data_IF_350217224004
#
_entry.id   IF_350217224004
#
_cell.length_a   1.000
_cell.length_b   1.000
_cell.length_c   1.000
_cell.angle_alpha   90.00
_cell.angle_beta   90.00
_cell.angle_gamma   90.00
#
_symmetry.space_group_name_H-M   'P 1'
#
loop_
_entity.id
_entity.type
_entity.pdbx_description
1 polymer ?
#
# COMPACT_ATOMS: atom_id res chain seq x y z
N UNK A 1 8.14 -33.09 22.30
CA UNK A 1 7.13 -32.59 21.77
C UNK A 1 7.64 -31.64 20.53
N UNK A 2 7.87 -32.19 19.08
CA UNK A 2 8.69 -31.52 18.45
C UNK A 2 7.85 -30.18 17.38
N UNK A 3 8.92 -29.32 17.58
CA UNK A 3 7.98 -28.06 16.60
C UNK A 3 8.49 -28.66 15.17
N UNK A 4 7.15 -28.61 14.32
CA UNK A 4 6.99 -28.97 12.99
C UNK A 4 6.81 -27.60 12.29
N UNK A 5 7.23 -26.56 12.02
CA UNK A 5 7.33 -25.61 10.99
C UNK A 5 7.44 -26.34 9.44
N UNK A 6 6.32 -26.37 9.06
CA UNK A 6 6.37 -27.45 7.91
C UNK A 6 4.94 -26.46 7.21
N UNK A 7 5.07 -25.75 6.46
CA UNK A 7 4.17 -25.51 5.21
C UNK A 7 5.19 -24.62 4.46
N UNK A 8 4.93 -24.87 3.16
CA UNK A 8 5.61 -24.73 1.62
C UNK A 8 6.04 -23.54 1.11
N UNK A 9 6.74 -22.91 0.56
CA UNK A 9 7.50 -21.61 0.32
C UNK A 9 7.01 -21.84 -1.02
N UNK A 10 5.72 -21.86 -1.90
CA UNK A 10 5.38 -21.42 -3.51
C UNK A 10 5.79 -20.17 -3.98
N UNK A 11 7.56 -20.89 -4.03
CA UNK A 11 8.16 -19.84 -5.46
C UNK A 11 6.58 -19.91 -6.92
N UNK A 12 6.44 -18.82 -6.82
CA UNK A 12 6.14 -18.49 -8.80
C UNK A 12 6.48 -17.22 -8.76
N UNK A 13 7.32 -16.84 -9.51
CA UNK A 13 7.92 -15.31 -10.68
C UNK A 13 6.76 -14.54 -10.85
N UNK A 14 6.70 -13.13 -10.67
CA UNK A 14 6.51 -11.67 -11.63
C UNK A 14 5.77 -10.75 -10.45
N UNK A 15 6.82 -9.76 -10.51
CA UNK A 15 6.65 -8.76 -9.76
C UNK A 15 5.28 -8.07 -8.88
N UNK A 16 5.89 -7.55 -7.76
CA UNK A 16 4.98 -6.95 -6.91
C UNK A 16 5.66 -7.06 -5.39
N UNK A 17 6.83 -6.37 -4.78
CA UNK A 17 7.46 -7.03 -3.58
C UNK A 17 6.67 -6.33 -2.83
N UNK A 18 5.47 -7.13 -1.92
CA UNK A 18 5.51 -6.84 -0.29
C UNK A 18 5.93 -7.92 0.40
N UNK A 19 6.06 -6.96 1.75
CA UNK A 19 6.45 -8.29 2.77
C UNK A 19 5.54 -8.08 3.63
N UNK A 20 5.11 -9.82 3.80
CA UNK A 20 4.13 -10.38 5.24
C UNK A 20 4.60 -11.23 6.16
N UNK A 21 4.80 -10.33 7.12
CA UNK A 21 5.09 -11.52 8.37
C UNK A 21 3.91 -11.92 8.37
N UNK A 22 3.53 -13.35 9.03
CA UNK A 22 2.44 -14.20 9.91
C UNK A 22 3.19 -14.83 11.11
N UNK A 23 2.36 -14.51 12.32
CA UNK A 23 2.54 -14.78 13.26
C UNK A 23 1.29 -15.85 13.75
N UNK A 24 0.73 -16.79 14.62
CA UNK A 24 -0.29 -17.23 15.02
C UNK A 24 -1.48 -16.32 15.14
N UNK A 25 -0.78 -15.37 16.01
CA UNK A 25 -1.77 -14.11 16.52
C UNK A 25 -1.49 -12.67 15.67
N UNK A 26 -1.11 -12.37 14.64
CA UNK A 26 -0.39 -11.62 14.19
C UNK A 26 -0.33 -11.37 12.78
N UNK A 27 -1.19 -10.88 11.46
CA UNK A 27 -0.73 -10.41 10.16
C UNK A 27 -0.43 -9.42 10.10
N UNK A 28 1.16 -9.05 9.19
CA UNK A 28 1.28 -7.86 8.86
C UNK A 28 1.33 -7.78 7.15
N UNK A 29 0.59 -7.07 7.34
CA UNK A 29 0.53 -7.20 5.09
C UNK A 29 1.29 -5.94 4.70
N UNK A 30 1.87 -5.11 4.42
CA UNK A 30 2.42 -4.56 3.70
C UNK A 30 2.46 -4.11 1.86
N UNK A 31 2.00 -3.78 1.45
CA UNK A 31 2.15 -3.37 -0.44
C UNK A 31 1.75 -2.46 -0.69
N UNK A 32 2.45 -2.08 -2.01
CA UNK A 32 2.52 -0.72 -3.01
C UNK A 32 0.82 -0.65 -3.26
N UNK A 33 0.48 0.54 -3.65
CA UNK A 33 -0.06 1.19 -4.46
C UNK A 33 -0.32 0.11 -5.67
N UNK A 34 -1.59 0.11 -6.74
CA UNK A 34 -1.78 -0.45 -7.85
C UNK A 34 -1.06 0.22 -9.06
N UNK A 35 -1.08 0.21 -10.43
CA UNK A 35 -0.56 0.75 -11.37
C UNK A 35 -1.38 2.08 -11.19
N UNK A 36 -0.43 3.16 -11.54
CA UNK A 36 -0.56 4.77 -11.81
C UNK A 36 -0.06 5.34 -12.55
N UNK A 37 -0.29 6.51 -13.05
CA UNK A 37 0.53 7.40 -14.25
C UNK A 37 1.63 7.82 -13.77
N UNK A 38 2.41 8.38 -14.70
CA UNK A 38 3.88 8.88 -14.32
C UNK A 38 3.43 10.06 -13.37
N UNK A 39 4.42 9.87 -12.24
CA UNK A 39 4.64 11.36 -11.59
C UNK A 39 4.70 12.88 -11.71
N UNK A 40 6.08 12.48 -12.40
CA UNK A 40 6.66 13.38 -13.78
C UNK A 40 7.02 13.24 -15.03
N UNK A 41 7.13 13.64 -16.31
CA UNK A 41 8.02 13.24 -17.22
C UNK A 41 9.19 13.60 -17.39
N UNK A 42 10.24 13.09 -18.36
CA UNK A 42 11.06 13.87 -18.47
C UNK A 42 11.02 15.09 -19.65
N UNK A 43 11.98 15.86 -19.58
CA UNK A 43 12.08 17.56 -20.03
C UNK A 43 11.97 17.40 -21.28
N UNK A 44 12.24 16.39 -22.13
CA UNK A 44 12.35 16.23 -23.71
C UNK A 44 11.17 14.92 -23.77
N UNK A 45 10.26 14.68 -22.92
CA UNK A 45 9.16 13.71 -23.23
C UNK A 45 8.16 14.45 -24.10
N UNK A 46 7.27 13.21 -24.62
CA UNK A 46 6.73 13.62 -25.87
C UNK A 46 4.95 13.59 -25.74
N UNK A 47 4.96 13.20 -24.22
CA UNK A 47 3.40 12.83 -23.62
C UNK A 47 3.17 13.63 -22.61
N UNK A 48 2.36 14.65 -22.46
CA UNK A 48 1.63 15.24 -21.92
C UNK A 48 0.97 15.21 -20.67
N UNK A 49 0.62 15.84 -19.61
CA UNK A 49 -0.02 15.70 -18.71
C UNK A 49 -1.87 15.16 -19.12
N UNK A 50 -2.39 15.87 -20.00
CA UNK A 50 -3.66 16.08 -20.67
C UNK A 50 -3.71 14.75 -21.45
N UNK A 51 -2.21 13.98 -21.67
CA UNK A 51 -2.75 12.84 -22.39
C UNK A 51 -3.58 11.84 -21.63
N UNK A 52 -3.04 11.82 -19.67
CA UNK A 52 -3.41 11.35 -18.76
C UNK A 52 -4.92 11.45 -18.27
N UNK A 53 -6.09 10.57 -18.46
CA UNK A 53 -7.57 10.96 -17.98
C UNK A 53 -7.69 11.45 -16.46
N UNK A 54 -6.36 11.00 -15.12
CA UNK A 54 -6.45 11.30 -14.29
C UNK A 54 -5.37 12.34 -13.93
N UNK A 55 -4.64 12.64 -15.09
CA UNK A 55 -3.37 13.65 -14.57
C UNK A 55 -2.40 12.73 -14.01
N UNK A 56 -1.39 13.33 -13.93
CA UNK A 56 0.04 12.79 -13.58
C UNK A 56 -0.52 12.32 -11.87
N UNK A 57 0.83 10.91 -11.22
CA UNK A 57 0.58 10.68 -9.92
C UNK A 57 -0.53 9.73 -9.59
N UNK A 58 -1.61 9.37 -10.25
CA UNK A 58 -2.74 9.09 -9.83
C UNK A 58 -2.84 7.52 -10.33
N UNK A 59 -4.06 6.92 -9.58
CA UNK A 59 -4.42 5.68 -9.60
C UNK A 59 -5.07 5.29 -10.60
N UNK A 60 -4.59 4.35 -11.82
CA UNK A 60 -5.43 3.95 -12.62
C UNK A 60 -6.58 3.35 -12.47
N UNK A 61 -7.59 2.68 -13.64
CA UNK A 61 -8.20 1.92 -13.28
C UNK A 61 -7.79 0.54 -13.41
N UNK A 62 -7.01 0.03 -14.17
CA UNK A 62 -5.93 -1.46 -13.53
C UNK A 62 -5.52 -1.23 -12.33
N UNK A 63 -5.15 -0.31 -11.78
CA UNK A 63 -4.15 -0.07 -10.37
C UNK A 63 -5.30 -0.54 -9.44
N UNK A 64 -6.33 0.19 -9.55
CA UNK A 64 -7.91 -0.22 -8.78
C UNK A 64 -7.91 -1.77 -8.84
N UNK A 65 -8.31 -2.40 -9.80
CA UNK A 65 -8.65 -3.74 -9.92
C UNK A 65 -7.50 -4.75 -9.71
N UNK A 66 -6.15 -4.36 -9.31
CA UNK A 66 -5.22 -4.90 -9.13
C UNK A 66 -5.02 -5.13 -7.54
N UNK A 67 -4.92 -3.58 -7.21
CA UNK A 67 -5.67 -3.88 -5.20
C UNK A 67 -7.04 -4.79 -4.83
N UNK A 68 -8.30 -4.66 -5.77
CA UNK A 68 -9.03 -5.30 -5.40
C UNK A 68 -9.21 -6.92 -5.61
N UNK A 69 -8.15 -6.97 -6.78
CA UNK A 69 -7.97 -8.72 -6.75
C UNK A 69 -6.81 -8.97 -5.45
N UNK A 70 -5.69 -7.99 -5.24
CA UNK A 70 -5.18 -8.42 -4.14
C UNK A 70 -5.95 -8.24 -2.86
N UNK A 71 -7.08 -7.82 -2.17
CA UNK A 71 -7.61 -7.86 -1.45
C UNK A 71 -8.93 -8.98 -1.19
N UNK A 72 -9.14 -9.53 -2.46
CA UNK A 72 -9.52 -10.71 -2.67
C UNK A 72 -8.82 -12.01 -2.74
N UNK A 73 -7.78 -12.13 -2.91
CA UNK A 73 -6.34 -13.17 -2.63
C UNK A 73 -6.13 -13.12 -1.02
N UNK A 74 -5.82 -12.39 -0.37
CA UNK A 74 -5.76 -12.03 0.77
C UNK A 74 -7.05 -12.53 1.72
N UNK A 75 -8.53 -12.31 1.66
CA UNK A 75 -9.40 -12.99 1.95
C UNK A 75 -9.39 -14.61 1.56
N UNK A 76 -9.40 -14.77 0.87
CA UNK A 76 -8.95 -16.09 0.02
C UNK A 76 -8.09 -16.71 1.33
N UNK A 77 -6.76 -16.62 1.07
CA UNK A 77 -5.59 -16.76 1.85
C UNK A 77 -5.79 -16.68 3.36
N UNK A 78 -5.95 -15.95 3.71
CA UNK A 78 -6.72 -15.76 5.39
C UNK A 78 -7.50 -16.28 5.81
N UNK A 79 -8.66 -16.71 4.71
CA UNK A 79 -10.34 -17.02 5.97
C UNK A 79 -10.52 -17.91 6.75
N UNK A 80 -9.19 -18.63 7.43
CA UNK A 80 -9.64 -19.24 8.53
C UNK A 80 -8.23 -18.28 9.45
N UNK A 81 -8.14 -17.28 9.55
CA UNK A 81 -7.33 -16.15 10.23
C UNK A 81 -8.42 -14.85 10.69
N UNK A 82 -9.05 -14.49 9.18
CA UNK A 82 -9.77 -13.10 9.24
C UNK A 82 -11.21 -13.81 9.13
N UNK A 83 -12.20 -12.65 10.22
CA UNK A 83 -13.27 -12.82 10.40
C UNK A 83 -14.33 -12.80 8.59
N UNK A 84 -15.07 -13.41 8.87
CA UNK A 84 -16.34 -12.75 7.26
C UNK A 84 -16.46 -11.53 7.14
N UNK A 85 -16.96 -10.43 8.43
CA UNK A 85 -17.25 -9.41 8.70
C UNK A 85 -15.90 -7.94 9.13
N UNK A 86 -16.50 -7.04 8.88
CA UNK A 86 -15.40 -6.25 9.72
C UNK A 86 -15.70 -5.90 10.83
N UNK A 87 -14.58 -6.03 11.60
CA UNK A 87 -14.25 -5.51 13.18
C UNK A 87 -13.31 -4.65 13.26
N UNK A 88 -13.52 -3.42 13.95
CA UNK A 88 -12.83 -2.47 14.12
C UNK A 88 -11.60 -2.98 14.97
N UNK A 89 -12.11 -3.60 15.89
CA UNK A 89 -11.18 -4.18 17.08
C UNK A 89 -9.91 -5.12 16.56
N UNK A 90 -10.16 -5.72 15.69
CA UNK A 90 -9.07 -6.54 14.82
C UNK A 90 -8.14 -6.00 14.01
N UNK A 91 -8.78 -5.04 13.17
CA UNK A 91 -8.38 -4.43 11.81
C UNK A 91 -8.04 -2.99 12.06
N UNK A 92 -6.37 -2.91 11.76
CA UNK A 92 -5.92 -1.37 11.32
C UNK A 92 -5.60 -1.10 10.28
N UNK A 93 -6.22 -0.29 9.61
CA UNK A 93 -5.60 0.32 8.34
C UNK A 93 -5.03 1.43 8.50
N UNK A 94 -3.58 1.82 7.67
CA UNK A 94 -2.85 2.99 7.78
C UNK A 94 -1.98 2.95 5.88
N UNK A 95 -2.20 4.35 5.65
CA UNK A 95 -2.15 4.54 4.47
C UNK A 95 -0.84 5.64 4.65
N UNK A 96 -0.11 6.28 3.41
CA UNK A 96 0.30 7.50 3.32
C UNK A 96 -0.39 8.60 2.46
N UNK A 97 0.09 9.57 2.66
CA UNK A 97 -0.62 10.67 2.33
C UNK A 97 -0.54 11.14 1.03
N UNK A 98 -1.19 9.94 0.17
CA UNK A 98 -1.27 10.21 -1.18
C UNK A 98 -2.70 9.58 -1.58
N UNK A 99 -2.95 10.22 -2.93
CA UNK A 99 -4.47 9.94 -3.78
C UNK A 99 -4.35 8.72 -3.91
N UNK A 100 -2.96 8.22 -4.51
CA UNK A 100 -2.76 6.63 -5.39
C UNK A 100 -2.89 5.72 -3.75
N UNK A 101 -2.41 5.99 -2.85
CA UNK A 101 -1.80 5.11 -2.23
C UNK A 101 -3.75 5.17 -0.97
N UNK A 102 -4.05 6.14 -0.69
CA UNK A 102 -5.95 6.32 -0.37
C UNK A 102 -6.59 5.24 -0.56
N UNK A 103 -6.92 5.59 -2.24
CA UNK A 103 -7.40 5.04 -3.19
C UNK A 103 -7.47 3.38 -3.05
N UNK A 104 -6.27 3.34 -3.83
CA UNK A 104 -5.69 1.61 -3.06
C UNK A 104 -5.86 0.84 -2.28
N UNK A 105 -5.93 1.52 -0.85
CA UNK A 105 -6.29 0.88 0.24
C UNK A 105 -7.56 0.78 0.44
N UNK A 106 -8.47 1.66 -0.21
CA UNK A 106 -9.88 1.97 -0.47
C UNK A 106 -10.47 0.63 -1.28
N UNK A 107 -9.99 0.37 -1.94
CA UNK A 107 -10.53 -0.78 -3.28
C UNK A 107 -9.81 -2.06 -2.62
N UNK A 108 -8.53 -2.05 -2.33
CA UNK A 108 -8.16 -3.21 -1.77
C UNK A 108 -9.32 -3.81 -0.25
N UNK A 109 -9.54 -2.91 0.37
CA UNK A 109 -10.72 -3.08 1.49
C UNK A 109 -12.33 -3.64 1.23
N UNK A 110 -12.29 -3.36 -0.41
CA UNK A 110 -13.61 -3.43 -0.76
C UNK A 110 -13.47 -4.72 -1.58
N UNK A 111 -12.07 -5.62 -1.71
CA UNK A 111 -12.05 -6.77 -1.96
C UNK A 111 -11.69 -7.77 -0.98
N UNK A 112 -11.79 -7.08 0.23
CA UNK A 112 -11.10 -8.21 1.23
C UNK A 112 -12.07 -8.10 2.46
N UNK A 113 -13.44 -7.02 2.63
CA UNK A 113 -14.57 -7.23 3.36
C UNK A 113 -15.46 -6.84 2.20
N UNK A 114 -16.31 -7.20 1.29
CA UNK A 114 -17.28 -7.12 1.06
C UNK A 114 -18.43 -7.45 2.08
N UNK A 115 -19.50 -6.21 2.13
CA UNK A 115 -20.27 -6.60 3.33
C UNK A 115 -21.49 -7.95 3.56
N UNK A 116 -21.68 -8.56 4.17
CA UNK A 116 -22.40 -9.98 4.79
C UNK A 116 -23.35 -9.23 6.21
N UNK A 117 -24.48 -10.13 6.01
CA UNK A 117 -25.50 -10.27 6.49
C UNK A 117 -25.60 -8.53 7.20
N UNK A 118 -25.70 -8.37 8.57
CA UNK A 118 -26.27 -7.19 9.03
C UNK A 118 -24.98 -6.16 8.87
N UNK A 119 -24.27 -6.10 8.29
CA UNK A 119 -23.12 -5.21 7.10
C UNK A 119 -23.48 -4.47 5.96
N UNK A 120 -24.52 -5.46 5.21
CA UNK A 120 -25.06 -4.99 4.29
C UNK A 120 -25.62 -3.63 4.83
N UNK A 121 -25.26 -2.26 4.16
CA UNK A 121 -25.98 -0.95 4.29
C UNK A 121 -27.10 -0.69 3.25
N UNK A 122 -26.57 -1.39 2.01
CA UNK A 122 -27.20 -0.92 0.66
C UNK A 122 -27.30 -2.23 -0.18
N UNK A 123 -28.50 -2.84 -0.50
CA UNK A 123 -28.25 -4.19 -1.20
C UNK A 123 -27.99 -3.95 -2.66
N UNK A 124 -28.07 -2.88 -3.01
CA UNK A 124 -27.38 -2.45 -4.60
C UNK A 124 -26.17 -2.48 -4.33
N UNK A 125 -25.16 -1.68 -3.44
CA UNK A 125 -23.78 -1.48 -3.15
C UNK A 125 -23.02 -2.50 -2.72
N UNK A 126 -22.20 -3.63 -3.20
CA UNK A 126 -21.60 -4.40 -2.35
C UNK A 126 -19.87 -3.78 -1.80
N UNK A 127 -20.55 -3.12 -1.32
CA UNK A 127 -19.29 -1.97 -0.38
C UNK A 127 -19.45 -1.29 0.78
N UNK A 128 -18.73 -1.18 1.71
CA UNK A 128 -19.03 -0.84 3.11
C UNK A 128 -17.89 0.39 3.30
N UNK A 129 -18.19 1.39 3.91
CA UNK A 129 -16.56 2.54 4.41
C UNK A 129 -16.00 2.00 5.15
N UNK A 130 -14.57 1.17 5.28
CA UNK A 130 -14.19 0.95 6.37
C UNK A 130 -13.21 2.16 6.58
N UNK A 131 -12.43 2.24 7.99
CA UNK A 131 -11.81 3.64 8.00
C UNK A 131 -10.48 3.14 8.47
N UNK A 132 -9.69 4.21 7.64
CA UNK A 132 -8.12 4.09 8.01
C UNK A 132 -7.61 5.06 8.16
N UNK A 133 -6.15 5.17 8.58
CA UNK A 133 -5.86 6.53 8.80
C UNK A 133 -4.57 6.55 7.96
N UNK A 134 -4.58 8.04 8.00
CA UNK A 134 -3.23 8.64 6.88
C UNK A 134 -2.37 9.65 7.98
N UNK A 135 -1.20 9.49 7.63
CA UNK A 135 -0.09 10.13 8.31
C UNK A 135 0.48 11.71 7.77
N UNK A 136 0.47 12.60 7.93
CA UNK A 136 1.00 13.65 6.98
C UNK A 136 2.69 13.16 6.59
N UNK A 137 2.54 13.35 5.41
CA UNK A 137 4.40 13.11 4.45
C UNK A 137 5.28 12.98 5.94
N UNK A 138 5.83 14.53 6.43
CA UNK A 138 6.40 15.08 6.85
C UNK A 138 6.38 14.34 8.68
N UNK A 139 5.07 13.59 8.84
CA UNK A 139 5.37 13.33 9.90
C UNK A 139 5.05 11.65 9.75
N UNK A 140 5.50 11.17 8.90
CA UNK A 140 5.83 9.46 8.82
C UNK A 140 6.73 8.59 8.99
N UNK A 141 6.93 8.89 10.60
CA UNK A 141 8.02 8.04 10.68
C UNK A 141 8.43 6.58 10.15
N UNK A 142 7.77 5.79 9.60
CA UNK A 142 7.20 4.88 9.28
C UNK A 142 7.85 4.99 7.62
N UNK A 143 7.53 5.41 7.40
CA UNK A 143 8.37 6.01 6.18
C UNK A 143 9.67 6.64 6.26
N UNK A 144 9.86 7.06 6.77
CA UNK A 144 11.25 7.38 7.56
C UNK A 144 12.41 6.80 7.66
N UNK A 145 11.72 5.54 8.44
CA UNK A 145 12.98 4.34 8.97
C UNK A 145 12.99 3.96 7.72
N UNK A 146 11.89 3.47 6.84
CA UNK A 146 12.26 2.84 5.71
C UNK A 146 13.60 3.09 4.77
N UNK A 147 13.07 4.88 4.42
CA UNK A 147 14.15 5.23 3.49
C UNK A 147 15.52 5.59 4.22
N UNK A 148 15.72 5.56 5.87
CA UNK A 148 16.92 5.53 6.81
C UNK A 148 18.08 4.29 6.66
N UNK A 149 17.26 3.13 6.66
CA UNK A 149 17.73 1.73 6.24
C UNK A 149 18.31 1.44 4.15
N UNK A 150 17.72 2.41 3.71
CA UNK A 150 18.66 2.05 2.36
C UNK A 150 19.35 2.52 2.06
N UNK A 151 20.70 1.49 1.41
CA UNK A 151 22.14 2.08 1.22
C UNK A 151 22.13 3.20 -0.01
N UNK A 152 22.84 4.07 0.36
CA UNK A 152 22.97 5.14 0.06
C UNK A 152 23.15 5.05 -2.04
N UNK A 153 23.24 4.12 -2.59
CA UNK A 153 23.18 3.54 -4.30
C UNK A 153 21.81 3.72 -4.71
N UNK A 154 20.90 3.51 -3.47
CA UNK A 154 19.80 3.58 -4.36
C UNK A 154 18.62 5.27 -3.70
N UNK A 155 19.63 6.27 -3.16
CA UNK A 155 18.99 7.14 -3.19
C UNK A 155 19.01 7.79 -4.60
N UNK A 156 17.69 8.50 -5.07
CA UNK A 156 17.70 9.34 -6.26
C UNK A 156 18.46 10.49 -6.02
N UNK A 157 19.89 10.35 -7.23
CA UNK A 157 20.38 11.72 -7.57
C UNK A 157 20.07 12.99 -8.02
N UNK A 158 19.34 13.50 -6.82
CA UNK A 158 19.78 15.25 -7.14
C UNK A 158 20.88 15.89 -7.81
N UNK A 159 20.94 16.55 -9.12
CA UNK A 159 22.16 17.31 -9.41
C UNK A 159 22.16 18.71 -8.63
N UNK A 160 22.78 18.97 -7.71
CA UNK A 160 23.95 19.94 -7.53
C UNK A 160 24.58 19.59 -6.16
N UNK A 161 26.11 19.36 -6.01
CA UNK A 161 26.75 19.97 -5.44
C UNK A 161 27.09 19.62 -3.76
N UNK A 162 26.03 19.12 -3.16
CA UNK A 162 26.10 18.84 -1.65
C UNK A 162 25.30 17.66 -1.54
N UNK A 163 26.00 16.69 -0.41
CA UNK A 163 25.66 15.14 -0.20
C UNK A 163 24.11 15.55 0.63
N UNK A 164 23.09 15.12 -0.35
CA UNK A 164 21.69 15.53 -0.44
C UNK A 164 21.51 13.98 1.19
N UNK A 165 22.09 13.27 0.99
CA UNK A 165 21.45 12.46 2.75
C UNK A 165 21.71 13.44 3.70
N UNK A 166 22.40 14.53 3.99
CA UNK A 166 22.08 15.60 5.21
C UNK A 166 20.96 16.41 5.45
N UNK A 167 20.69 16.57 4.07
CA UNK A 167 19.53 17.87 3.85
C UNK A 167 18.04 17.62 3.81
N UNK A 168 18.28 16.43 3.34
CA UNK A 168 16.85 15.47 2.96
C UNK A 168 16.76 14.27 4.57
N UNK A 169 17.97 14.14 5.50
CA UNK A 169 17.76 13.70 6.61
C UNK A 169 17.04 14.45 7.83
N UNK A 170 17.79 15.81 7.63
CA UNK A 170 17.01 16.98 8.21
C UNK A 170 15.87 17.64 8.22
N UNK A 171 15.42 17.28 6.32
CA UNK A 171 14.19 18.06 6.25
C UNK A 171 12.86 16.90 6.10
N UNK A 172 12.80 15.80 6.18
CA UNK A 172 11.84 14.87 5.92
C UNK A 172 11.98 13.90 7.41
N UNK A 173 12.94 13.97 7.88
CA UNK A 173 12.54 13.26 9.53
C UNK A 173 12.55 14.23 10.60
N UNK A 174 12.31 15.21 10.25
CA UNK A 174 12.66 16.45 11.86
C UNK A 174 13.04 15.95 12.81
N UNK A 175 14.03 15.81 13.10
CA UNK A 175 14.61 15.42 14.46
C UNK A 175 14.13 17.00 15.23
N UNK A 176 13.77 16.28 16.51
CA UNK A 176 14.39 17.03 17.64
C UNK A 176 14.34 15.78 18.98
#
# INVERSE_FOLDING_TARGET
MESDCALPLCKSGGGGGGEIAVSRYLLISIFRHGDRTPIENFPTGLHKESEWPQGFGQLTKIGMQQQYELGQYMRKRYSNFLNATYNRHEIFIQSTDYDRTIMSAQVYLAGLFPPVGNQIWNPQIRWQPIPFRTVPLLKDHFKCALYSSLPDRFAPEVSQGETFTSKLKRSLCGYY
#
